data_IF_443055652487
#
_entry.id   IF_443055652487
#
_cell.length_a   1.000
_cell.length_b   1.000
_cell.length_c   1.000
_cell.angle_alpha   90.00
_cell.angle_beta   90.00
_cell.angle_gamma   90.00
#
_symmetry.space_group_name_H-M   'P 1'
#
loop_
_entity.id
_entity.type
_entity.pdbx_description
1 polymer ?
#
# COMPACT_ATOMS: atom_id res chain seq x y z
N UNK A 1 19.46 -10.52 4.56
CA UNK A 1 18.43 -10.68 4.18
C UNK A 1 18.89 -8.97 3.65
N UNK A 2 18.48 -9.17 2.26
CA UNK A 2 18.09 -6.91 2.20
C UNK A 2 17.00 -6.25 2.61
N UNK A 3 17.25 -5.14 2.78
CA UNK A 3 16.39 -4.39 3.64
C UNK A 3 15.11 -4.17 2.82
N UNK A 4 14.00 -4.20 2.80
CA UNK A 4 12.97 -2.92 1.70
C UNK A 4 12.30 -2.06 2.30
N UNK A 5 12.32 -1.33 1.28
CA UNK A 5 11.53 -0.11 1.52
C UNK A 5 10.10 0.17 0.97
N UNK A 6 9.17 0.17 2.34
CA UNK A 6 7.84 0.26 2.17
C UNK A 6 7.18 1.52 2.52
N UNK A 7 6.72 1.91 1.58
CA UNK A 7 5.51 3.51 1.94
C UNK A 7 4.04 2.69 2.59
N UNK A 8 3.77 2.98 3.84
CA UNK A 8 2.50 2.99 4.51
C UNK A 8 1.71 4.26 4.20
N UNK A 9 0.26 4.27 3.62
CA UNK A 9 -0.72 5.38 3.43
C UNK A 9 -1.80 4.94 3.62
N UNK A 10 -2.27 5.97 4.67
CA UNK A 10 -3.98 5.46 5.25
C UNK A 10 -3.91 7.26 5.77
N UNK A 11 -5.22 7.26 5.86
CA UNK A 11 -5.65 8.86 6.37
C UNK A 11 -6.11 8.73 7.81
N UNK A 12 -6.07 7.51 8.22
CA UNK A 12 -5.88 7.37 9.91
C UNK A 12 -4.98 7.00 10.80
N UNK A 13 -4.57 8.25 11.76
CA UNK A 13 -3.38 8.09 12.38
C UNK A 13 -2.96 6.67 12.97
N UNK A 14 -4.10 6.09 13.35
CA UNK A 14 -3.73 5.00 14.68
C UNK A 14 -3.61 3.27 13.94
N UNK A 15 -3.89 3.36 12.27
CA UNK A 15 -3.98 2.70 11.93
C UNK A 15 -2.79 2.62 11.04
N UNK A 16 -2.18 3.72 10.30
CA UNK A 16 -0.89 3.99 9.66
C UNK A 16 0.08 3.53 10.68
N UNK A 17 -0.24 3.85 12.13
CA UNK A 17 1.17 4.01 13.30
C UNK A 17 1.37 2.40 13.63
N UNK A 18 0.17 1.47 13.67
CA UNK A 18 -0.44 0.59 13.49
C UNK A 18 0.85 -1.15 12.53
N UNK A 19 0.56 -0.23 11.17
CA UNK A 19 1.18 -0.37 10.13
C UNK A 19 2.56 -0.24 10.16
N UNK A 20 2.96 0.93 10.30
CA UNK A 20 4.30 0.91 10.26
C UNK A 20 4.98 0.24 11.32
N UNK A 21 4.96 0.24 12.49
CA UNK A 21 5.10 -0.38 13.58
C UNK A 21 5.35 -1.96 13.08
N UNK A 22 4.41 -2.51 12.57
CA UNK A 22 4.60 -3.98 12.53
C UNK A 22 6.19 -4.26 11.19
N UNK A 23 5.87 -3.36 10.42
CA UNK A 23 6.07 -3.88 9.17
C UNK A 23 7.96 -3.39 9.74
N UNK A 24 7.72 -2.07 10.19
CA UNK A 24 9.38 -1.63 11.05
C UNK A 24 10.04 -3.17 11.96
N UNK A 25 9.33 -3.44 12.51
CA UNK A 25 9.55 -5.13 13.78
C UNK A 25 10.02 -6.17 12.66
N UNK A 26 9.56 -6.01 11.40
CA UNK A 26 9.48 -7.30 10.65
C UNK A 26 11.28 -6.98 9.71
N UNK A 27 11.44 -5.77 10.59
CA UNK A 27 13.01 -5.01 9.43
C UNK A 27 12.81 -4.98 8.29
N UNK A 28 12.03 -4.46 7.68
CA UNK A 28 11.30 -3.23 6.61
C UNK A 28 11.80 -1.40 7.09
N UNK A 29 12.41 -0.82 6.05
CA UNK A 29 12.16 0.29 5.78
C UNK A 29 11.08 0.99 5.90
N UNK A 30 10.57 1.39 6.75
CA UNK A 30 8.93 2.25 6.34
C UNK A 30 8.90 3.63 6.34
N UNK A 31 8.56 4.54 5.27
CA UNK A 31 8.03 5.64 5.61
C UNK A 31 6.29 5.84 5.18
N UNK A 32 6.05 6.92 6.27
CA UNK A 32 4.47 6.76 5.97
C UNK A 32 3.85 8.23 5.16
N UNK A 33 2.43 7.79 4.79
CA UNK A 33 1.85 9.14 4.04
C UNK A 33 0.63 9.32 4.47
N UNK A 34 0.10 10.30 4.78
CA UNK A 34 -1.40 10.29 5.28
C UNK A 34 -2.71 10.53 4.43
N UNK A 35 -2.31 10.29 2.78
CA UNK A 35 -2.89 10.50 1.91
C UNK A 35 -2.45 9.77 0.74
N UNK A 36 -3.68 9.49 -0.16
CA UNK A 36 -2.70 9.86 -1.77
C UNK A 36 -2.13 10.90 -2.36
N UNK A 37 -2.28 11.90 -1.87
CA UNK A 37 -1.36 13.28 -2.87
C UNK A 37 0.01 13.22 -1.89
N UNK A 38 -0.12 12.60 -0.75
CA UNK A 38 1.36 12.60 0.05
C UNK A 38 2.04 11.60 -0.66
N UNK A 39 1.29 10.72 -0.94
CA UNK A 39 2.14 9.44 -1.13
C UNK A 39 3.14 10.32 -2.35
N UNK A 40 2.21 10.52 -3.78
CA UNK A 40 2.49 10.69 -4.80
C UNK A 40 4.16 11.85 -4.47
N UNK A 41 3.73 12.54 -3.81
CA UNK A 41 4.60 13.72 -3.88
C UNK A 41 6.06 12.93 -2.78
N UNK A 42 5.68 11.97 -1.88
CA UNK A 42 6.80 11.44 -1.42
C UNK A 42 8.05 10.62 -2.49
N UNK A 43 6.55 10.12 -3.37
CA UNK A 43 7.45 8.86 -4.64
C UNK A 43 8.22 9.74 -5.56
N UNK A 44 7.88 10.76 -5.77
CA UNK A 44 8.27 11.89 -6.65
C UNK A 44 9.70 12.57 -6.16
N UNK A 45 9.96 12.73 -5.10
CA UNK A 45 11.24 13.03 -4.51
C UNK A 45 11.82 12.29 -4.02
N UNK A 46 11.69 10.57 -3.98
CA UNK A 46 12.37 9.67 -3.56
C UNK A 46 12.23 8.41 -4.52
N UNK A 47 13.04 8.05 -5.29
CA UNK A 47 13.12 6.61 -5.71
C UNK A 47 13.64 5.34 -4.80
N UNK A 48 12.78 4.30 -5.15
CA UNK A 48 13.33 2.56 -4.26
C UNK A 48 12.23 2.36 -3.88
N UNK A 49 11.23 2.68 -3.68
CA UNK A 49 10.18 2.13 -2.72
C UNK A 49 10.08 0.77 -3.68
N UNK A 50 9.68 -0.48 -2.48
CA UNK A 50 9.53 -1.86 -3.01
C UNK A 50 8.11 -2.24 -3.20
N UNK A 51 7.30 -1.38 -2.16
CA UNK A 51 6.07 -1.77 -1.96
C UNK A 51 5.32 -0.71 -1.27
N UNK A 52 4.19 -0.24 -1.25
CA UNK A 52 2.91 0.69 -1.41
C UNK A 52 2.02 -0.17 -0.50
N UNK A 53 1.89 0.13 0.92
CA UNK A 53 0.90 -0.61 1.71
C UNK A 53 -0.05 0.37 1.91
N UNK A 54 -1.43 0.63 1.30
CA UNK A 54 -2.47 1.76 1.54
C UNK A 54 -3.54 1.33 1.34
N UNK A 55 -5.08 2.20 2.32
CA UNK A 55 -5.57 2.63 2.53
C UNK A 55 -6.66 2.62 1.03
N UNK A 56 -7.79 1.59 0.77
CA UNK A 56 -8.28 1.59 -0.57
C UNK A 56 -9.26 2.82 -0.58
N UNK A 57 -9.56 2.93 0.41
CA UNK A 57 -10.40 4.13 0.81
C UNK A 57 -10.00 5.33 1.24
N UNK A 58 -9.72 6.58 0.51
CA UNK A 58 -9.08 7.98 1.03
C UNK A 58 -9.83 9.30 1.11
N UNK A 59 -9.51 10.38 1.50
CA UNK A 59 -10.47 11.34 1.01
C UNK A 59 -8.74 12.12 -0.07
N UNK A 60 -9.91 12.37 -0.93
CA UNK A 60 -9.34 13.10 -2.13
C UNK A 60 -8.91 12.28 -2.69
N UNK A 61 -7.05 11.68 -3.16
CA UNK A 61 -7.11 10.76 -4.08
C UNK A 61 -7.08 9.26 -3.70
N UNK A 62 -8.08 8.27 -4.01
CA UNK A 62 -7.90 6.98 -3.42
C UNK A 62 -6.96 6.27 -3.52
N UNK A 63 -7.34 4.73 -3.38
CA UNK A 63 -6.71 3.71 -4.02
C UNK A 63 -6.42 3.47 -5.65
N UNK A 64 -7.71 3.61 -6.21
CA UNK A 64 -7.71 3.17 -7.48
C UNK A 64 -7.01 4.39 -8.32
N UNK A 65 -7.26 5.79 -8.07
CA UNK A 65 -6.36 7.02 -8.32
C UNK A 65 -5.33 6.93 -8.29
N UNK A 66 -4.64 6.42 -7.19
CA UNK A 66 -2.97 6.05 -6.69
C UNK A 66 -2.92 5.00 -7.98
N UNK A 67 -3.33 4.13 -7.56
CA UNK A 67 -3.12 3.00 -8.47
C UNK A 67 -2.59 3.50 -10.09
N UNK A 68 -3.98 4.24 -10.80
CA UNK A 68 -3.78 4.49 -11.96
C UNK A 68 -2.59 5.73 -11.91
N UNK A 69 -1.99 6.50 -11.07
CA UNK A 69 -1.04 7.66 -10.77
C UNK A 69 0.05 6.81 -10.96
N UNK A 70 0.25 5.84 -10.51
CA UNK A 70 1.62 5.07 -10.43
C UNK A 70 2.07 4.51 -11.38
N UNK A 71 1.18 4.16 -12.31
CA UNK A 71 1.09 3.07 -13.15
C UNK A 71 1.91 4.33 -14.19
N UNK A 72 1.08 5.35 -14.80
CA UNK A 72 1.17 6.34 -15.30
C UNK A 72 2.42 6.82 -15.20
N UNK A 73 3.16 7.17 -14.22
CA UNK A 73 4.52 7.95 -13.46
C UNK A 73 5.48 6.85 -13.65
N UNK A 74 5.29 5.44 -13.39
CA UNK A 74 6.04 4.93 -13.27
C UNK A 74 5.62 3.34 -13.95
N UNK A 75 5.56 3.03 -14.94
CA UNK A 75 5.03 1.67 -15.98
C UNK A 75 5.63 0.32 -15.74
N UNK A 76 7.20 0.66 -15.52
CA UNK A 76 8.19 -0.81 -15.36
C UNK A 76 8.71 -0.25 -14.32
N UNK A 77 8.66 0.63 -13.67
CA UNK A 77 9.26 0.37 -11.92
C UNK A 77 8.11 0.48 -10.84
N UNK A 78 7.52 0.20 -11.14
CA UNK A 78 5.93 0.60 -9.87
C UNK A 78 6.09 -0.21 -8.87
N UNK A 79 6.34 0.12 -7.59
CA UNK A 79 5.90 -0.58 -6.49
C UNK A 79 5.51 -1.69 -6.55
N UNK A 80 5.33 -2.79 -5.64
CA UNK A 80 4.11 -3.96 -5.18
C UNK A 80 3.21 -3.07 -4.67
N UNK A 81 1.83 -3.42 -5.09
CA UNK A 81 0.76 -2.49 -4.25
C UNK A 81 -0.01 -3.57 -3.53
N UNK A 82 -0.28 -3.67 -2.13
CA UNK A 82 -0.95 -4.11 -1.07
C UNK A 82 -2.38 -2.93 -0.44
N UNK A 83 -3.53 -3.26 -1.23
CA UNK A 83 -4.26 -2.49 -0.68
C UNK A 83 -4.78 -3.10 0.99
N UNK A 84 -5.89 -1.75 1.72
CA UNK A 84 -5.74 -2.10 3.13
C UNK A 84 -7.40 -2.16 3.10
N UNK A 85 -8.52 -2.62 2.97
CA UNK A 85 -9.87 -2.17 3.52
C UNK A 85 -10.53 -3.04 4.40
N UNK A 86 -11.66 -2.10 4.92
CA UNK A 86 -12.61 -2.49 5.29
C UNK A 86 -14.19 -2.65 5.02
N UNK A 87 -13.98 -2.85 3.55
CA UNK A 87 -15.13 -2.80 2.75
C UNK A 87 -14.79 -3.44 1.36
N UNK A 88 -14.58 -4.81 1.43
CA UNK A 88 -14.05 -5.64 0.55
C UNK A 88 -15.22 -5.58 -0.43
N UNK A 89 -16.40 -5.69 0.16
CA UNK A 89 -17.77 -6.27 -0.79
C UNK A 89 -18.51 -4.89 -1.52
N UNK A 90 -17.44 -3.58 -1.21
CA UNK A 90 -18.18 -2.15 -1.85
C UNK A 90 -18.42 -2.17 -3.51
N UNK A 91 -19.64 -1.95 -3.79
CA UNK A 91 -19.67 -1.88 -5.03
C UNK A 91 -18.77 -1.67 -6.02
N UNK A 92 -18.64 -0.01 -5.21
CA UNK A 92 -17.89 1.04 -5.54
C UNK A 92 -16.65 0.55 -6.01
N UNK A 93 -15.48 -0.45 -5.45
CA UNK A 93 -14.32 -0.80 -5.76
C UNK A 93 -14.43 -2.23 -6.38
N UNK A 94 -15.73 -2.50 -6.34
CA UNK A 94 -15.33 -4.31 -7.28
C UNK A 94 -14.83 -4.49 -8.42
N UNK A 95 -14.99 -3.78 -9.33
CA UNK A 95 -14.55 -3.41 -10.44
C UNK A 95 -13.43 -3.43 -10.77
N UNK A 96 -12.85 -2.68 -10.28
CA UNK A 96 -11.33 -1.82 -9.98
C UNK A 96 -10.52 -3.34 -9.29
N UNK A 97 -10.89 -4.10 -8.39
CA UNK A 97 -10.27 -5.01 -7.60
C UNK A 97 -10.29 -6.22 -8.59
N UNK A 98 -11.35 -6.26 -9.86
CA UNK A 98 -11.28 -7.54 -10.58
C UNK A 98 -10.60 -7.17 -11.43
N UNK A 99 -10.34 -6.00 -12.37
CA UNK A 99 -9.96 -5.57 -12.83
C UNK A 99 -8.47 -5.63 -13.28
N UNK A 100 -7.56 -5.73 -12.09
CA UNK A 100 -6.49 -4.99 -12.00
C UNK A 100 -6.06 -6.21 -11.15
N UNK A 101 -6.58 -7.06 -10.65
CA UNK A 101 -6.01 -8.20 -9.61
C UNK A 101 -5.04 -8.11 -8.87
N UNK A 102 -5.31 -6.63 -7.98
CA UNK A 102 -4.47 -5.98 -6.86
C UNK A 102 -4.61 -6.76 -5.68
N UNK A 103 -3.37 -7.10 -4.89
CA UNK A 103 -3.97 -7.74 -3.48
C UNK A 103 -4.54 -6.88 -2.45
N UNK A 104 -5.71 -7.01 -1.73
CA UNK A 104 -6.78 -6.85 -0.66
C UNK A 104 -6.07 -7.43 0.61
N UNK A 105 -5.61 -6.57 1.14
CA UNK A 105 -6.13 -7.17 2.86
C UNK A 105 -7.57 -6.77 3.73
N UNK A 106 -8.14 -7.66 4.49
CA UNK A 106 -9.51 -6.95 5.13
C UNK A 106 -8.77 -6.27 6.41
N UNK A 107 -9.19 -5.21 7.22
CA UNK A 107 -8.42 -4.22 7.65
C UNK A 107 -9.08 -5.37 9.51
N UNK A 108 -9.94 -6.31 9.42
CA UNK A 108 -10.19 -7.00 10.79
C UNK A 108 -8.91 -8.23 10.19
N UNK A 109 -7.85 -7.90 9.69
CA UNK A 109 -6.53 -9.09 9.62
C UNK A 109 -5.62 -9.05 10.81
N UNK A 110 -5.09 -10.02 11.33
CA UNK A 110 -4.31 -10.79 12.68
C UNK A 110 -2.76 -9.74 11.75
N UNK A 111 -1.79 -9.52 12.71
CA UNK A 111 -0.43 -9.08 12.14
C UNK A 111 0.04 -9.88 11.76
N UNK A 112 0.06 -11.43 11.66
CA UNK A 112 0.79 -12.33 10.88
C UNK A 112 0.31 -12.43 9.17
N UNK A 113 -0.93 -12.28 9.06
CA UNK A 113 -1.73 -12.05 7.74
C UNK A 113 -0.80 -11.02 7.35
N UNK A 114 -0.74 -10.02 7.84
CA UNK A 114 -0.37 -8.59 7.17
C UNK A 114 1.26 -9.20 6.72
N UNK A 115 2.06 -9.71 7.42
CA UNK A 115 3.15 -9.91 7.39
C UNK A 115 3.67 -10.82 6.48
N UNK A 116 2.79 -12.00 5.94
CA UNK A 116 3.09 -12.79 5.28
C UNK A 116 2.20 -12.66 3.94
N UNK A 117 1.15 -11.47 3.47
CA UNK A 117 0.92 -10.64 2.54
C UNK A 117 2.13 -9.94 2.28
N UNK A 118 2.82 -9.36 3.14
CA UNK A 118 4.27 -8.45 2.46
C UNK A 118 5.01 -8.84 1.80
N UNK A 119 5.11 -10.61 2.90
CA UNK A 119 6.62 -11.37 2.39
C UNK A 119 6.21 -11.60 1.03
N UNK A 120 5.05 -12.18 0.97
CA UNK A 120 4.52 -12.91 -0.64
C UNK A 120 5.03 -12.14 -1.94
N UNK A 121 4.41 -10.65 -1.64
CA UNK A 121 4.86 -9.49 -2.24
C UNK A 121 5.80 -8.86 -2.78
N UNK A 122 6.86 -9.12 -2.19
CA UNK A 122 8.13 -8.98 -2.20
C UNK A 122 9.31 -9.22 -2.51
N UNK A 123 8.83 -11.06 -2.22
CA UNK A 123 9.26 -12.28 -3.00
C UNK A 123 8.92 -12.19 -4.16
N UNK A 124 8.48 -11.59 -4.93
CA UNK A 124 7.66 -11.41 -6.32
C UNK A 124 8.82 -10.96 -7.29
N UNK A 125 10.37 -10.20 -6.93
CA UNK A 125 10.84 -9.44 -7.40
C UNK A 125 11.83 -9.97 -8.13
#
# INVERSE_FOLDING_TARGET
MSTKRVLVVDDQTPVRELLAAVLSADGHAVETARDGADALRLLDGQAGFDLIVSDLKMPGLDGPRLYLELTRRWPDTRPHLLFISGFVDSPEYAGFLRGTRVQVLLKSFAVDDLSRAVDGLLSQS
#
